data_IF_929140709385
#
_entry.id   IF_929140709385
#
_cell.length_a   1.000
_cell.length_b   1.000
_cell.length_c   1.000
_cell.angle_alpha   90.00
_cell.angle_beta   90.00
_cell.angle_gamma   90.00
#
_symmetry.space_group_name_H-M   'P 1'
#
loop_
_entity.id
_entity.type
_entity.pdbx_description
1 polymer ?
#
# COMPACT_ATOMS: atom_id res chain seq x y z
N UNK A 1 -58.48 -45.60 3.14
CA UNK A 1 -57.04 -45.95 3.09
C UNK A 1 -57.16 -45.20 1.21
N UNK A 2 -56.82 -44.30 1.01
CA UNK A 2 -56.40 -43.56 -0.40
C UNK A 2 -55.10 -44.09 -1.13
N UNK A 3 -54.58 -44.57 -2.12
CA UNK A 3 -53.95 -44.54 -2.40
C UNK A 3 -53.18 -43.20 -3.55
N UNK A 4 -52.08 -43.10 -2.85
CA UNK A 4 -51.10 -41.70 -3.48
C UNK A 4 -49.89 -42.61 -4.73
N UNK A 5 -50.61 -42.11 -6.25
CA UNK A 5 -49.81 -41.96 -7.07
C UNK A 5 -48.37 -41.47 -7.52
N UNK A 6 -47.34 -42.18 -7.73
CA UNK A 6 -46.27 -41.16 -8.15
C UNK A 6 -46.46 -40.69 -9.63
N UNK A 7 -46.82 -39.50 -9.82
CA UNK A 7 -46.46 -38.71 -10.88
C UNK A 7 -46.06 -37.14 -10.59
N UNK A 8 -45.21 -36.89 -10.98
CA UNK A 8 -44.18 -35.03 -11.02
C UNK A 8 -43.20 -34.98 -10.97
N UNK A 9 -42.00 -35.82 -11.03
CA UNK A 9 -40.67 -35.32 -10.78
C UNK A 9 -39.84 -35.63 -12.17
N UNK A 10 -40.21 -35.31 -13.42
CA UNK A 10 -39.03 -34.98 -14.56
C UNK A 10 -39.68 -33.92 -15.22
N UNK A 11 -39.10 -32.39 -15.05
CA UNK A 11 -39.25 -31.49 -15.86
C UNK A 11 -38.62 -30.49 -15.31
N UNK A 12 -37.37 -30.64 -14.68
CA UNK A 12 -36.79 -29.63 -14.37
C UNK A 12 -35.21 -29.22 -14.58
N UNK A 13 -34.79 -30.34 -15.60
CA UNK A 13 -33.21 -30.59 -15.63
C UNK A 13 -32.20 -29.56 -16.98
N UNK A 14 -33.81 -29.27 -17.40
CA UNK A 14 -33.37 -28.39 -18.87
C UNK A 14 -32.72 -26.71 -18.76
N UNK A 15 -32.94 -26.32 -17.88
CA UNK A 15 -32.31 -25.08 -17.92
C UNK A 15 -31.20 -24.33 -17.22
N UNK A 16 -30.98 -25.10 -16.28
CA UNK A 16 -29.17 -24.65 -15.69
C UNK A 16 -28.21 -25.27 -16.67
N UNK A 17 -28.20 -26.20 -17.61
CA UNK A 17 -26.77 -26.84 -18.02
C UNK A 17 -26.63 -25.44 -19.20
N UNK A 18 -27.68 -24.54 -19.88
CA UNK A 18 -26.93 -23.26 -20.70
C UNK A 18 -26.64 -22.57 -20.78
N UNK A 19 -26.93 -22.18 -19.04
CA UNK A 19 -26.43 -20.76 -19.03
C UNK A 19 -25.15 -21.10 -17.87
N UNK A 20 -24.41 -22.13 -17.72
CA UNK A 20 -23.35 -22.44 -17.07
C UNK A 20 -21.87 -22.42 -18.37
N UNK A 21 -22.32 -22.63 -19.45
CA UNK A 21 -21.69 -22.57 -20.75
C UNK A 21 -21.38 -21.44 -20.84
N UNK A 22 -22.46 -20.24 -21.27
CA UNK A 22 -22.09 -18.88 -21.44
C UNK A 22 -20.89 -18.16 -20.38
N UNK A 23 -21.22 -18.71 -19.20
CA UNK A 23 -20.65 -18.10 -18.02
C UNK A 23 -18.54 -18.54 -18.40
N UNK A 24 -18.55 -19.69 -18.72
CA UNK A 24 -17.09 -20.25 -18.95
C UNK A 24 -16.59 -19.63 -20.14
N UNK A 25 -17.08 -19.12 -20.90
CA UNK A 25 -16.40 -18.32 -22.46
C UNK A 25 -16.58 -17.40 -21.96
N UNK A 26 -16.89 -16.35 -20.95
CA UNK A 26 -16.67 -14.97 -20.94
C UNK A 26 -15.16 -14.63 -19.85
N UNK A 27 -14.97 -15.77 -18.91
CA UNK A 27 -13.65 -16.15 -18.21
C UNK A 27 -12.77 -16.58 -18.89
N UNK A 28 -12.42 -16.57 -20.19
CA UNK A 28 -11.37 -16.95 -20.44
C UNK A 28 -10.81 -15.73 -21.32
N UNK A 29 -11.69 -14.94 -22.01
CA UNK A 29 -11.04 -13.10 -22.30
C UNK A 29 -10.49 -12.57 -21.66
N UNK A 30 -10.64 -12.63 -19.99
CA UNK A 30 -9.69 -11.82 -18.94
C UNK A 30 -8.16 -12.24 -19.21
N UNK A 31 -7.40 -13.59 -19.83
CA UNK A 31 -6.36 -13.77 -19.55
C UNK A 31 -5.12 -13.39 -20.68
N UNK A 32 -5.77 -12.59 -21.51
CA UNK A 32 -4.92 -11.98 -22.18
C UNK A 32 -4.78 -10.55 -22.76
N UNK A 33 -4.72 -10.03 -21.74
CA UNK A 33 -4.52 -8.24 -21.19
C UNK A 33 -2.62 -8.58 -21.04
N UNK A 34 -2.09 -7.48 -21.87
CA UNK A 34 -0.82 -7.64 -21.78
C UNK A 34 -0.28 -7.10 -20.67
N UNK A 35 0.26 -8.09 -19.84
CA UNK A 35 0.19 -7.49 -18.89
C UNK A 35 1.67 -6.38 -19.00
N UNK A 36 1.37 -5.15 -18.70
CA UNK A 36 2.57 -4.34 -18.89
C UNK A 36 3.76 -4.45 -17.69
N UNK A 37 4.95 -4.59 -18.06
CA UNK A 37 5.53 -4.43 -17.22
C UNK A 37 5.01 -4.07 -16.43
N UNK A 38 5.13 -3.95 -14.61
CA UNK A 38 5.23 -3.27 -13.70
C UNK A 38 6.88 -2.77 -13.50
N UNK A 39 7.35 -1.51 -13.51
CA UNK A 39 8.35 -1.12 -13.21
C UNK A 39 8.85 -1.73 -12.53
N UNK A 40 9.61 -2.40 -11.77
CA UNK A 40 10.31 -3.35 -10.45
C UNK A 40 10.82 -1.65 -9.79
N UNK A 41 10.08 -1.22 -9.02
CA UNK A 41 10.78 -0.09 -7.82
C UNK A 41 12.33 0.21 -8.18
N UNK A 42 13.07 0.39 -8.75
CA UNK A 42 14.29 0.57 -8.75
C UNK A 42 15.10 0.70 -7.18
N UNK A 43 15.81 0.96 -6.30
CA UNK A 43 15.91 0.37 -5.45
C UNK A 43 15.96 2.05 -4.74
N UNK A 44 16.78 2.77 -5.63
CA UNK A 44 17.32 4.31 -5.87
C UNK A 44 15.99 5.38 -5.77
N UNK A 45 14.57 4.91 -6.90
CA UNK A 45 13.54 5.51 -7.02
C UNK A 45 13.03 5.72 -5.66
N UNK A 46 13.01 4.42 -5.01
CA UNK A 46 12.12 4.35 -3.30
C UNK A 46 13.21 5.48 -2.51
N UNK A 47 13.93 5.92 -2.52
CA UNK A 47 14.94 6.81 -1.79
C UNK A 47 14.06 8.01 -2.07
N UNK A 48 14.08 8.20 -3.22
CA UNK A 48 14.04 9.85 -4.09
C UNK A 48 12.44 10.08 -3.68
N UNK A 49 11.86 9.08 -3.81
CA UNK A 49 9.97 9.31 -3.64
C UNK A 49 9.68 9.25 -2.17
N UNK A 50 10.45 8.64 -0.90
CA UNK A 50 10.72 8.80 0.55
C UNK A 50 11.05 10.35 0.63
N UNK A 51 12.27 10.73 0.17
CA UNK A 51 12.47 11.93 0.50
C UNK A 51 11.83 12.97 0.53
N UNK A 52 11.73 13.11 -0.94
CA UNK A 52 10.93 13.99 -1.49
C UNK A 52 9.26 14.41 -0.95
N UNK A 53 8.59 12.91 -0.70
CA UNK A 53 7.46 13.10 0.20
C UNK A 53 7.47 13.62 1.63
N UNK A 54 9.07 13.25 2.02
CA UNK A 54 9.02 13.95 3.14
C UNK A 54 8.99 15.37 3.27
N UNK A 55 9.86 15.74 2.61
CA UNK A 55 11.03 17.42 2.42
C UNK A 55 9.15 18.38 1.77
N UNK A 56 8.65 17.85 0.87
CA UNK A 56 7.46 18.01 0.24
C UNK A 56 6.36 18.38 1.70
N UNK A 57 6.36 17.37 2.13
CA UNK A 57 4.84 17.28 3.43
C UNK A 57 5.24 17.70 5.03
N UNK A 58 6.57 18.12 4.90
CA UNK A 58 7.41 18.75 6.46
C UNK A 58 7.32 20.05 6.10
N UNK A 59 7.32 21.03 4.90
CA UNK A 59 7.68 21.66 4.03
C UNK A 59 8.69 22.65 4.74
N UNK A 60 9.84 21.78 4.38
CA UNK A 60 11.41 21.81 4.19
C UNK A 60 12.02 22.76 3.46
N UNK A 61 12.72 23.77 3.88
CA UNK A 61 13.38 24.73 3.22
C UNK A 61 14.80 24.87 3.70
N UNK A 62 15.31 24.68 4.60
CA UNK A 62 16.67 24.25 5.47
C UNK A 62 17.80 23.29 4.45
N UNK A 63 18.91 23.39 4.33
CA UNK A 63 19.44 22.14 3.85
C UNK A 63 19.92 21.05 4.55
N UNK A 64 19.90 21.57 5.90
CA UNK A 64 20.63 20.40 7.02
C UNK A 64 18.97 20.28 7.44
N UNK A 65 17.91 20.44 6.80
CA UNK A 65 16.51 19.68 7.32
C UNK A 65 15.79 18.74 6.37
N UNK A 66 16.80 19.56 5.04
CA UNK A 66 16.61 18.14 3.60
C UNK A 66 17.34 17.27 3.87
N UNK A 67 18.92 17.46 4.83
CA UNK A 67 19.84 16.05 4.57
C UNK A 67 19.06 15.56 5.88
N UNK A 68 18.23 15.88 6.59
CA UNK A 68 18.02 14.72 7.60
C UNK A 68 17.00 14.28 6.98
N UNK A 69 16.06 14.85 5.87
CA UNK A 69 15.04 13.92 5.33
C UNK A 69 15.72 12.53 4.49
N UNK A 70 16.89 12.93 3.93
CA UNK A 70 17.72 12.04 2.67
C UNK A 70 18.47 11.26 4.01
N UNK A 71 18.77 11.61 4.93
CA UNK A 71 19.25 10.13 5.78
C UNK A 71 18.34 9.69 6.33
N UNK A 72 17.07 9.82 6.44
CA UNK A 72 16.01 9.01 7.71
C UNK A 72 15.68 8.27 6.24
N UNK A 73 15.46 8.85 4.62
CA UNK A 73 15.44 7.52 3.94
C UNK A 73 15.94 6.94 3.44
N UNK A 74 17.31 7.05 3.75
CA UNK A 74 18.33 6.14 3.25
C UNK A 74 18.08 4.90 4.46
N UNK A 75 17.96 5.58 5.47
CA UNK A 75 17.86 4.51 6.54
C UNK A 75 16.81 3.47 6.20
N UNK A 76 15.72 4.09 5.87
CA UNK A 76 15.04 3.18 5.44
C UNK A 76 15.47 1.88 4.69
N UNK A 77 15.56 2.58 3.46
CA UNK A 77 16.04 1.68 2.34
C UNK A 77 17.37 0.68 3.11
N UNK A 78 18.19 0.69 3.86
CA UNK A 78 18.76 0.04 4.19
C UNK A 78 18.31 -0.83 5.12
N UNK A 79 17.20 -0.50 5.68
CA UNK A 79 16.35 -1.81 6.56
C UNK A 79 16.41 -1.55 7.65
N UNK A 80 17.63 -0.61 8.17
CA UNK A 80 17.76 -0.26 9.86
C UNK A 80 16.93 0.68 10.33
N UNK A 81 16.38 1.31 9.58
CA UNK A 81 14.18 1.99 10.10
C UNK A 81 13.63 1.75 9.17
N UNK A 82 12.51 0.94 10.38
CA UNK A 82 11.10 0.37 9.43
C UNK A 82 9.92 1.81 8.93
N UNK A 83 10.05 1.39 8.19
CA UNK A 83 9.17 2.57 7.06
C UNK A 83 7.62 3.22 8.07
N UNK A 84 7.36 2.04 8.68
CA UNK A 84 6.20 2.46 9.35
C UNK A 84 5.91 3.15 10.64
N UNK A 85 7.52 3.54 11.22
CA UNK A 85 7.59 4.39 12.10
C UNK A 85 7.88 5.78 11.65
N UNK A 86 8.56 5.73 10.47
CA UNK A 86 8.45 7.02 9.93
C UNK A 86 7.34 7.67 8.96
N UNK A 87 6.60 6.54 8.55
CA UNK A 87 5.41 7.11 8.15
C UNK A 87 4.21 7.43 9.37
N UNK A 88 4.36 6.44 10.55
CA UNK A 88 3.54 6.94 11.45
C UNK A 88 4.03 8.23 12.32
N UNK A 89 5.27 8.55 12.26
CA UNK A 89 6.02 10.27 12.87
C UNK A 89 5.28 11.26 11.61
N UNK A 90 5.55 10.86 10.92
CA UNK A 90 5.26 11.47 9.50
C UNK A 90 3.55 12.13 9.60
N UNK A 91 2.78 11.15 9.77
CA UNK A 91 1.39 11.48 10.00
C UNK A 91 1.06 12.40 11.09
N UNK A 92 1.81 11.79 12.18
CA UNK A 92 1.53 12.37 13.35
C UNK A 92 1.86 14.22 13.30
N UNK A 93 3.05 14.44 12.80
CA UNK A 93 3.81 15.66 12.74
C UNK A 93 2.60 16.75 12.38
N UNK A 94 1.88 16.06 10.88
CA UNK A 94 1.34 16.73 10.41
C UNK A 94 -0.35 17.06 10.76
N UNK A 95 -0.64 16.42 11.90
CA UNK A 95 -2.08 16.06 12.18
C UNK A 95 -1.87 16.94 13.80
N UNK A 96 -0.86 17.65 14.13
CA UNK A 96 -0.48 18.66 14.60
C UNK A 96 -0.76 19.79 14.30
N UNK A 97 -1.28 20.28 12.48
CA UNK A 97 -1.69 21.51 11.99
C UNK A 97 -0.47 22.44 12.17
N UNK A 98 0.34 22.47 12.63
CA UNK A 98 1.57 23.60 12.64
C UNK A 98 2.38 24.12 11.65
N UNK A 99 2.30 25.33 11.01
CA UNK A 99 2.86 25.79 10.14
C UNK A 99 3.75 25.52 9.48
N UNK A 100 4.99 24.57 10.31
CA UNK A 100 6.31 23.85 10.42
C UNK A 100 6.12 22.98 10.87
N UNK A 101 5.72 21.65 10.72
CA UNK A 101 5.82 20.15 11.45
C UNK A 101 7.13 19.55 11.41
N UNK A 102 8.35 20.00 10.72
CA UNK A 102 9.62 19.30 10.42
C UNK A 102 10.15 19.61 11.64
N UNK A 103 10.04 20.75 12.90
CA UNK A 103 10.74 20.41 13.98
C UNK A 103 10.27 18.97 15.02
N UNK A 104 9.16 18.81 14.67
CA UNK A 104 8.15 17.71 15.76
C UNK A 104 8.56 16.67 15.48
N UNK A 105 8.49 16.57 14.04
CA UNK A 105 9.13 15.15 13.05
C UNK A 105 10.47 14.73 13.08
N UNK A 106 11.26 15.78 13.23
CA UNK A 106 12.79 15.28 14.01
C UNK A 106 13.21 15.08 14.58
N UNK A 107 12.53 15.97 16.08
CA UNK A 107 12.44 14.92 17.45
C UNK A 107 12.13 14.42 17.77
N UNK A 108 11.05 13.73 17.45
CA UNK A 108 10.15 12.62 17.58
C UNK A 108 11.14 11.43 17.05
N UNK A 109 11.54 11.30 15.84
CA UNK A 109 12.28 10.51 14.93
C UNK A 109 13.72 10.33 15.34
N UNK A 110 14.30 11.34 15.98
CA UNK A 110 15.69 11.07 16.90
C UNK A 110 15.68 9.74 17.43
N UNK A 111 14.26 10.22 18.87
CA UNK A 111 14.56 9.23 19.85
C UNK A 111 13.57 8.25 19.41
N UNK A 112 12.93 8.00 18.54
CA UNK A 112 12.85 6.66 17.60
C UNK A 112 13.89 5.66 16.97
N UNK A 113 14.81 6.49 16.91
CA UNK A 113 15.58 5.67 15.98
C UNK A 113 16.79 5.55 17.39
N UNK A 114 17.22 6.39 17.68
CA UNK A 114 17.61 5.90 19.55
C UNK A 114 17.16 4.95 19.86
N UNK A 115 15.88 4.66 20.03
CA UNK A 115 15.08 3.70 20.68
C UNK A 115 15.67 2.18 20.08
N UNK A 116 16.04 2.40 18.61
CA UNK A 116 16.27 1.23 17.51
C UNK A 116 18.01 1.23 17.39
N UNK A 117 18.32 1.93 18.25
CA UNK A 117 19.71 1.44 17.99
C UNK A 117 20.41 2.83 16.75
N UNK A 118 19.54 3.25 16.24
CA UNK A 118 19.98 4.28 14.73
C UNK A 118 20.46 5.64 15.26
N UNK A 119 21.57 5.81 14.71
CA UNK A 119 22.18 7.27 15.20
C UNK A 119 21.53 8.26 14.25
N UNK A 120 20.69 9.33 14.05
CA UNK A 120 20.68 10.26 13.65
C UNK A 120 21.01 11.53 13.25
#
# INVERSE_FOLDING_TARGET
>A
MPSIGPTSRVLLLGAHGLRCVLWAAALWCFASLPRLPAAEPTPSSGVTDLAERLKVGLRVQAPADVAFCDAVARLVIEGRLPRQVVDGTYSWSIQRGRKYPFPAFEHVMRIKAARLGVGL
#
